data_IF_578547533538
#
_entry.id   IF_578547533538
#
_cell.length_a   1.000
_cell.length_b   1.000
_cell.length_c   1.000
_cell.angle_alpha   90.00
_cell.angle_beta   90.00
_cell.angle_gamma   90.00
#
_symmetry.space_group_name_H-M   'P 1'
#
loop_
_entity.id
_entity.type
_entity.pdbx_description
1 polymer ?
#
# COMPACT_ATOMS: atom_id res chain seq x y z
N UNK A 1 16.31 19.38 -17.61
CA UNK A 1 15.15 18.39 -17.65
C UNK A 1 15.57 16.75 -17.81
N UNK A 2 15.45 15.76 -17.04
CA UNK A 2 14.73 15.64 -16.02
C UNK A 2 15.30 14.53 -15.07
N UNK A 3 14.71 15.42 -14.00
CA UNK A 3 15.29 13.56 -12.56
C UNK A 3 14.03 12.66 -12.57
N UNK A 4 14.53 11.86 -12.79
CA UNK A 4 13.48 10.91 -12.40
C UNK A 4 13.69 10.39 -10.76
N UNK A 5 13.08 11.30 -9.64
CA UNK A 5 13.05 11.00 -8.94
C UNK A 5 12.42 9.59 -8.37
N UNK A 6 13.30 8.20 -8.56
CA UNK A 6 13.02 6.54 -7.93
C UNK A 6 13.23 6.51 -6.68
N UNK A 7 12.17 7.24 -5.93
CA UNK A 7 11.63 7.22 -4.60
C UNK A 7 11.29 5.30 -5.10
N UNK A 8 12.18 4.42 -4.88
CA UNK A 8 11.96 3.46 -4.15
C UNK A 8 11.72 2.93 -3.04
N UNK A 9 9.81 2.48 -2.74
CA UNK A 9 9.82 2.72 -1.09
C UNK A 9 10.89 1.54 -0.21
N UNK A 10 11.57 1.92 0.08
CA UNK A 10 12.58 1.18 1.16
C UNK A 10 11.52 0.89 2.64
N UNK A 11 10.28 0.16 2.52
CA UNK A 11 9.66 -0.06 3.73
C UNK A 11 9.23 -1.39 3.60
N UNK A 12 10.20 -2.35 3.59
CA UNK A 12 9.94 -3.99 3.66
C UNK A 12 10.76 -4.49 4.58
N UNK A 13 10.96 -4.51 5.92
CA UNK A 13 11.18 -5.13 7.08
C UNK A 13 10.55 -6.17 7.10
N UNK A 14 11.60 -7.37 6.74
CA UNK A 14 11.29 -8.39 6.99
C UNK A 14 12.18 -9.84 6.62
N UNK A 15 13.07 -9.96 7.72
CA UNK A 15 14.50 -10.88 7.66
C UNK A 15 14.15 -11.74 6.27
N UNK A 16 14.60 -11.33 5.69
CA UNK A 16 15.70 -12.13 4.25
C UNK A 16 15.73 -13.70 4.94
N UNK A 17 14.50 -14.61 4.94
CA UNK A 17 15.07 -16.28 4.77
C UNK A 17 15.37 -15.97 3.19
N UNK A 18 16.47 -16.01 2.85
CA UNK A 18 17.81 -16.09 1.42
C UNK A 18 16.88 -17.01 0.29
N UNK A 19 15.20 -17.51 0.25
CA UNK A 19 14.85 -17.79 -0.58
C UNK A 19 13.81 -17.96 -0.70
N UNK A 20 12.76 -17.10 -0.11
CA UNK A 20 11.35 -16.56 -0.07
C UNK A 20 10.56 -14.97 -0.90
N UNK A 21 9.77 -15.97 -2.08
CA UNK A 21 9.78 -15.14 -3.04
C UNK A 21 8.46 -14.58 -2.79
N UNK A 22 8.81 -13.34 -2.66
CA UNK A 22 6.84 -12.21 -2.51
C UNK A 22 5.81 -12.44 -3.19
N UNK A 23 5.17 -12.42 -2.28
CA UNK A 23 3.30 -12.76 -3.28
C UNK A 23 3.25 -11.42 -3.88
N UNK A 24 2.88 -11.37 -4.88
CA UNK A 24 2.40 -10.33 -5.92
C UNK A 24 1.08 -10.15 -4.99
N UNK A 25 0.88 -8.51 -5.08
CA UNK A 25 -0.59 -7.92 -4.10
C UNK A 25 -2.09 -8.90 -5.19
N UNK A 26 -3.02 -9.04 -4.45
CA UNK A 26 -4.08 -9.60 -4.56
C UNK A 26 -5.26 -8.49 -5.02
N UNK A 27 -5.77 -9.00 -6.00
CA UNK A 27 -6.99 -7.50 -6.55
C UNK A 27 -7.58 -6.48 -5.78
N UNK A 28 -8.22 -7.19 -4.36
CA UNK A 28 -8.27 -6.33 -3.70
C UNK A 28 -7.00 -5.20 -2.97
N UNK A 29 -5.84 -5.72 -2.87
CA UNK A 29 -4.32 -5.22 -2.49
C UNK A 29 -4.28 -3.90 -3.50
N UNK A 30 -4.26 -4.32 -4.66
CA UNK A 30 -4.13 -3.06 -6.04
C UNK A 30 -5.22 -2.36 -5.73
N UNK A 31 -6.31 -2.43 -5.72
CA UNK A 31 -7.69 -1.64 -5.19
C UNK A 31 -7.46 -0.77 -4.11
N UNK A 32 -7.42 -1.08 -3.06
CA UNK A 32 -6.82 -0.58 -1.91
C UNK A 32 -5.98 0.21 -1.89
N UNK A 33 -4.51 0.32 -2.64
CA UNK A 33 -3.23 1.26 -2.32
C UNK A 33 -3.81 2.24 -2.68
N UNK A 34 -5.05 2.71 -4.49
CA UNK A 34 -5.00 3.80 -5.17
C UNK A 34 -5.96 3.91 -4.11
N UNK A 35 -7.37 3.61 -3.54
CA UNK A 35 -7.97 4.74 -2.24
C UNK A 35 -7.65 5.02 -1.23
N UNK A 36 -6.56 4.13 -0.53
CA UNK A 36 -5.55 4.50 0.39
C UNK A 36 -5.43 6.27 0.55
N UNK A 37 -4.76 6.05 -0.46
CA UNK A 37 -3.85 7.09 -1.36
C UNK A 37 -4.63 8.28 -1.64
N UNK A 38 -5.94 8.09 -2.25
CA UNK A 38 -6.85 9.36 -2.03
C UNK A 38 -7.44 10.08 -0.37
N UNK A 39 -7.71 9.00 0.29
CA UNK A 39 -8.06 9.04 1.42
C UNK A 39 -6.85 9.31 2.79
N UNK A 40 -5.88 9.66 2.26
CA UNK A 40 -4.71 9.34 3.19
C UNK A 40 -4.44 11.04 2.99
N UNK A 41 -4.90 11.64 1.66
CA UNK A 41 -4.76 12.67 1.05
C UNK A 41 -5.55 14.19 1.80
N UNK A 42 -6.80 13.18 2.12
CA UNK A 42 -8.20 14.19 2.32
C UNK A 42 -7.88 14.00 4.23
N UNK A 43 -7.59 12.51 5.01
CA UNK A 43 -7.68 12.21 6.31
C UNK A 43 -6.43 11.78 6.44
N UNK A 44 -5.02 13.31 6.78
CA UNK A 44 -3.67 12.74 7.25
C UNK A 44 -3.78 11.51 8.12
N UNK A 45 -4.59 12.07 9.13
CA UNK A 45 -4.58 11.88 10.69
C UNK A 45 -5.05 10.50 10.60
N UNK A 46 -6.14 9.74 9.93
CA UNK A 46 -6.27 8.52 9.63
C UNK A 46 -5.66 7.52 9.61
N UNK A 47 -5.52 6.83 10.39
CA UNK A 47 -4.30 5.34 9.88
C UNK A 47 -4.74 4.36 8.86
N UNK A 48 -3.92 3.60 8.44
CA UNK A 48 -4.32 2.80 7.24
C UNK A 48 -4.98 1.37 7.75
N UNK A 49 -5.35 1.25 9.01
CA UNK A 49 -6.22 0.07 9.29
C UNK A 49 -7.21 0.43 9.09
N UNK A 50 -7.78 1.63 9.45
CA UNK A 50 -9.20 2.22 9.56
C UNK A 50 -9.17 1.97 7.66
N UNK A 51 -8.98 2.78 7.03
CA UNK A 51 -8.72 2.88 5.97
C UNK A 51 -9.01 1.07 5.18
N UNK A 52 -8.41 0.40 5.56
CA UNK A 52 -8.26 -0.97 5.55
C UNK A 52 -9.53 -1.74 5.32
N UNK A 53 -10.37 -1.34 6.88
CA UNK A 53 -11.69 -2.01 7.47
C UNK A 53 -12.76 -1.71 6.56
N UNK A 54 -13.12 0.52 6.15
CA UNK A 54 -13.82 1.04 5.15
C UNK A 54 -13.89 0.03 3.96
N UNK A 55 -12.66 0.14 3.35
CA UNK A 55 -12.27 -0.09 2.00
C UNK A 55 -12.90 -2.01 1.55
N UNK A 56 -12.57 -2.67 2.92
CA UNK A 56 -12.81 -4.44 2.87
C UNK A 56 -14.77 -4.37 2.94
N UNK A 57 -15.28 -3.27 3.39
CA UNK A 57 -17.03 -3.06 3.55
C UNK A 57 -17.52 -3.23 2.38
N UNK A 58 -16.68 -2.37 1.60
CA UNK A 58 -16.69 -2.03 0.22
C UNK A 58 -16.60 -2.28 -1.27
N UNK A 59 -15.77 -3.56 -0.83
CA UNK A 59 -14.96 -4.34 -1.79
C UNK A 59 -16.08 -6.07 -1.61
N UNK A 60 -17.17 -6.14 -2.47
CA UNK A 60 -17.75 -7.76 -2.59
C UNK A 60 -17.45 -7.61 -3.94
#
# INVERSE_FOLDING_TARGET
MKAYSTLADSRGGGSMRRGHVKRPMNAFMVFAQAMRRRLSEQRPSLHNAELSKSLGSMWK
#
